data_IF_455819921530
#
_entry.id   IF_455819921530
#
_cell.length_a   1.000
_cell.length_b   1.000
_cell.length_c   1.000
_cell.angle_alpha   90.00
_cell.angle_beta   90.00
_cell.angle_gamma   90.00
#
_symmetry.space_group_name_H-M   'P 1'
#
loop_
_entity.id
_entity.type
_entity.pdbx_description
1 polymer ?
#
# COMPACT_ATOMS: atom_id res chain seq x y z
N UNK A 1 6.03 -26.02 0.42
CA UNK A 1 7.99 -25.31 0.45
C UNK A 1 8.07 -24.02 0.49
N UNK A 2 8.46 -23.45 0.92
CA UNK A 2 8.38 -21.78 0.38
C UNK A 2 9.92 -21.85 -0.46
N UNK A 3 10.07 -21.92 -1.22
CA UNK A 3 11.03 -21.37 -2.10
C UNK A 3 12.16 -20.03 -1.56
N UNK A 4 13.61 -20.25 -1.44
CA UNK A 4 14.15 -19.30 -1.09
C UNK A 4 14.12 -18.18 -2.26
N UNK A 5 13.83 -17.12 -1.58
CA UNK A 5 13.63 -15.42 -2.33
C UNK A 5 15.42 -15.09 -2.80
N UNK A 6 15.35 -15.14 -3.85
CA UNK A 6 16.60 -13.94 -4.55
C UNK A 6 17.08 -13.07 -3.51
N UNK A 7 17.98 -12.67 -3.26
CA UNK A 7 18.31 -11.16 -2.89
C UNK A 7 17.14 -9.95 -3.26
N UNK A 8 16.73 -9.47 -4.55
CA UNK A 8 16.04 -8.71 -5.41
C UNK A 8 14.90 -9.36 -5.08
N UNK A 9 14.55 -10.12 -4.93
CA UNK A 9 12.87 -10.60 -4.96
C UNK A 9 12.32 -10.22 -3.32
N UNK A 10 13.56 -10.74 -2.63
CA UNK A 10 13.33 -10.45 -1.14
C UNK A 10 13.07 -8.48 -0.64
N UNK A 11 13.89 -7.78 -1.46
CA UNK A 11 13.97 -6.55 -1.23
C UNK A 11 12.82 -5.86 -1.66
N UNK A 12 12.03 -5.96 -2.65
CA UNK A 12 10.78 -5.87 -3.61
C UNK A 12 9.84 -6.36 -2.75
N UNK A 13 10.02 -7.52 -2.27
CA UNK A 13 8.61 -7.90 -1.27
C UNK A 13 8.93 -7.05 -0.13
N UNK A 14 9.68 -6.80 0.41
CA UNK A 14 9.96 -5.98 1.71
C UNK A 14 9.26 -4.57 1.20
N UNK A 15 9.69 -3.95 0.54
CA UNK A 15 8.92 -2.71 -0.03
C UNK A 15 7.35 -2.54 0.08
N UNK A 16 6.71 -3.75 -0.82
CA UNK A 16 5.85 -3.94 -0.91
C UNK A 16 5.10 -3.97 0.12
N UNK A 17 5.69 -4.79 1.55
CA UNK A 17 5.05 -4.73 2.62
C UNK A 17 4.89 -3.71 3.43
N UNK A 18 6.39 -2.40 3.26
CA UNK A 18 6.47 -1.66 4.29
C UNK A 18 5.00 -0.72 3.32
N UNK A 19 4.92 -0.59 1.82
CA UNK A 19 4.03 0.56 1.17
C UNK A 19 2.45 -0.21 1.96
N UNK A 20 2.30 -1.45 2.11
CA UNK A 20 0.85 -1.66 2.81
C UNK A 20 0.84 -1.59 3.63
N UNK A 21 1.85 -1.48 5.14
CA UNK A 21 1.98 -0.72 6.04
C UNK A 21 1.69 0.60 5.95
N UNK A 22 2.35 1.33 5.39
CA UNK A 22 2.01 2.39 5.45
C UNK A 22 0.70 2.86 5.01
N UNK A 23 -0.27 2.39 3.87
CA UNK A 23 -1.55 2.81 3.42
C UNK A 23 -2.46 2.49 5.09
N UNK A 24 -2.69 1.42 5.39
CA UNK A 24 -3.12 0.75 6.43
C UNK A 24 -2.76 1.93 7.93
N UNK A 25 -1.58 2.90 8.22
CA UNK A 25 -1.32 3.96 9.19
C UNK A 25 -2.42 4.82 8.98
N UNK A 26 -2.18 5.54 7.33
CA UNK A 26 -3.07 6.39 6.76
C UNK A 26 -4.41 6.17 6.50
N UNK A 27 -4.92 5.31 6.87
CA UNK A 27 -6.72 4.82 6.66
C UNK A 27 -6.46 4.69 8.07
N UNK A 28 -5.99 4.22 9.28
CA UNK A 28 -6.48 4.63 10.54
C UNK A 28 -6.88 5.94 10.53
N UNK A 29 -6.18 6.91 10.21
CA UNK A 29 -6.54 8.79 10.29
C UNK A 29 -7.69 9.06 9.42
N UNK A 30 -8.06 8.24 8.82
CA UNK A 30 -9.64 8.63 8.22
C UNK A 30 -10.67 8.63 9.28
N UNK A 31 -11.53 9.26 9.07
CA UNK A 31 -12.85 9.37 9.70
C UNK A 31 -13.76 7.94 10.07
N UNK A 32 -14.23 7.87 11.25
CA UNK A 32 -14.75 7.04 12.46
C UNK A 32 -15.31 5.88 10.81
N UNK A 33 -16.50 7.00 10.23
CA UNK A 33 -17.76 5.90 9.17
C UNK A 33 -16.68 5.66 8.10
N UNK A 34 -15.46 6.18 7.32
CA UNK A 34 -14.60 5.65 5.71
C UNK A 34 -13.65 5.03 6.65
N UNK A 35 -13.08 4.29 7.74
CA UNK A 35 -12.30 3.82 8.05
C UNK A 35 -11.91 2.28 7.69
N UNK A 36 -12.81 1.67 7.85
CA UNK A 36 -13.09 0.73 7.77
C UNK A 36 -13.45 0.12 5.62
N UNK A 37 -13.87 0.78 5.26
CA UNK A 37 -13.83 0.54 3.17
C UNK A 37 -12.72 1.36 2.81
N UNK A 38 -11.80 2.07 3.20
CA UNK A 38 -10.78 3.05 3.22
C UNK A 38 -9.43 1.63 3.40
N UNK A 39 -9.63 1.07 4.20
CA UNK A 39 -8.52 -0.38 4.33
C UNK A 39 -9.17 -1.87 3.80
N UNK A 40 -10.57 -1.44 4.09
CA UNK A 40 -10.59 -2.80 2.53
C UNK A 40 -10.15 -3.16 1.29
N UNK A 41 -10.50 -1.54 0.74
CA UNK A 41 -9.81 -0.51 -0.59
C UNK A 41 -8.73 -1.23 -0.87
N UNK A 42 -7.67 -0.86 0.56
CA UNK A 42 -6.05 -1.10 0.44
C UNK A 42 -6.16 -2.23 0.81
N UNK A 43 -6.26 -3.20 0.94
CA UNK A 43 -6.50 -4.96 1.21
C UNK A 43 -7.19 -5.29 -0.10
N UNK A 44 -7.68 -5.18 -0.70
CA UNK A 44 -8.33 -5.12 -2.61
C UNK A 44 -7.51 -5.26 -3.18
N UNK A 45 -6.62 -3.74 -3.23
CA UNK A 45 -5.44 -3.19 -4.13
C UNK A 45 -4.22 -4.17 -4.22
N UNK A 46 -4.11 -5.09 -3.14
CA UNK A 46 -2.65 -5.26 -2.67
C UNK A 46 -3.41 -7.34 -3.15
N UNK A 47 -4.49 -7.84 -2.94
CA UNK A 47 -5.03 -8.89 -3.29
C UNK A 47 -4.80 -8.98 -5.03
N UNK A 48 -5.01 -7.99 -5.54
CA UNK A 48 -5.46 -7.73 -6.50
C UNK A 48 -4.19 -7.80 -7.69
N UNK A 49 -2.75 -7.81 -7.13
CA UNK A 49 -1.50 -7.38 -7.49
C UNK A 49 -0.96 -8.86 -6.71
N UNK A 50 -1.37 -9.55 -6.32
CA UNK A 50 -0.61 -11.10 -5.55
C UNK A 50 0.40 -12.02 -6.38
N UNK A 51 -0.44 -12.03 -7.38
CA UNK A 51 0.75 -13.04 -8.47
C UNK A 51 1.39 -12.20 -9.48
N UNK A 52 1.68 -11.03 -8.96
CA UNK A 52 2.33 -10.36 -10.28
C UNK A 52 3.85 -10.63 -9.79
N UNK A 53 4.41 -11.39 -11.10
CA UNK A 53 5.81 -11.90 -10.77
C UNK A 53 6.70 -10.67 -11.46
N UNK A 54 6.30 -10.01 -12.86
CA UNK A 54 7.22 -9.00 -13.45
C UNK A 54 7.62 -7.72 -12.15
N UNK A 55 9.11 -7.76 -11.86
CA UNK A 55 9.86 -7.04 -11.12
C UNK A 55 9.46 -5.44 -11.86
N UNK A 56 9.65 -4.99 -13.03
CA UNK A 56 9.37 -3.64 -13.64
C UNK A 56 7.87 -3.02 -13.25
N UNK A 57 7.12 -4.20 -13.20
CA UNK A 57 5.73 -3.36 -12.81
C UNK A 57 5.35 -3.85 -11.26
N UNK A 58 6.21 -4.51 -10.41
CA UNK A 58 6.03 -4.07 -8.99
C UNK A 58 6.67 -2.82 -8.60
N UNK A 59 7.83 -2.32 -9.62
CA UNK A 59 8.32 -0.94 -8.69
C UNK A 59 7.46 0.12 -9.53
N UNK A 60 6.92 0.15 -10.73
CA UNK A 60 5.94 1.10 -10.81
C UNK A 60 4.98 1.00 -9.59
N UNK A 61 4.07 0.28 -9.62
CA UNK A 61 3.20 -0.21 -8.96
C UNK A 61 3.31 0.18 -7.99
N UNK A 62 4.69 0.24 -6.64
CA UNK A 62 5.10 0.89 -5.77
C UNK A 62 5.10 1.91 -5.78
N UNK A 63 5.94 2.54 -6.95
CA UNK A 63 5.72 4.66 -6.82
C UNK A 63 4.46 5.01 -7.10
N UNK A 64 3.76 4.30 -8.22
CA UNK A 64 2.20 4.90 -8.15
C UNK A 64 1.50 5.02 -6.59
N UNK A 65 1.71 3.92 -5.83
CA UNK A 65 0.80 3.44 -4.63
C UNK A 65 1.71 4.13 -3.78
N UNK A 66 2.53 4.91 -3.56
CA UNK A 66 3.08 5.77 -2.88
C UNK A 66 3.04 7.37 -3.14
N UNK A 67 2.42 7.69 -4.66
CA UNK A 67 1.90 8.78 -5.17
C UNK A 67 0.40 9.02 -4.71
N UNK A 68 -0.01 7.93 -4.64
CA UNK A 68 -1.56 7.91 -4.40
C UNK A 68 -1.62 8.05 -2.92
N UNK A 69 -0.89 7.30 -2.31
CA UNK A 69 -0.99 7.27 -0.46
C UNK A 69 -0.85 8.91 -0.19
N UNK A 70 0.21 9.83 -0.91
CA UNK A 70 0.43 11.06 -0.59
C UNK A 70 -0.37 12.01 -0.26
N UNK A 71 -0.86 11.67 -1.79
CA UNK A 71 -2.60 12.54 -1.80
C UNK A 71 -3.52 12.17 -1.26
N UNK A 72 -3.56 11.46 -0.76
CA UNK A 72 -4.83 11.19 0.74
C UNK A 72 -4.40 11.10 1.75
N UNK A 73 -2.94 11.33 1.93
CA UNK A 73 -2.38 11.71 3.35
C UNK A 73 -2.70 12.81 3.51
N UNK A 74 -2.09 14.25 2.32
CA UNK A 74 -2.83 15.46 2.48
C UNK A 74 -3.65 16.17 2.52
N UNK A 75 -4.90 14.75 2.08
CA UNK A 75 -6.20 15.20 1.69
C UNK A 75 -6.93 14.81 3.12
N UNK A 76 -6.44 14.19 3.94
CA UNK A 76 -7.03 13.56 5.45
C UNK A 76 -6.33 14.74 6.50
N UNK A 77 -5.10 15.31 6.22
CA UNK A 77 -4.81 16.32 7.18
C UNK A 77 -4.95 17.40 6.79
N UNK A 78 -5.68 17.84 5.44
CA UNK A 78 -6.81 18.69 5.28
C UNK A 78 -8.38 19.00 5.89
N UNK A 79 -8.66 17.72 6.13
CA UNK A 79 -10.01 17.15 6.96
C UNK A 79 -9.70 17.69 8.51
N UNK A 80 -8.28 17.29 8.74
CA UNK A 80 -8.06 17.00 9.83
C UNK A 80 -7.93 18.19 11.05
N UNK A 81 -8.17 19.45 10.49
CA UNK A 81 -8.61 20.82 10.99
C UNK A 81 -9.93 20.61 12.32
N UNK A 82 -9.75 19.72 13.03
CA UNK A 82 -10.46 20.25 14.60
C UNK A 82 -9.37 20.55 15.82
#
# INVERSE_FOLDING_TARGET
MAQALDLKAFIVRARVLKLYRHALRIARRAPPHSRDDLRLTMRLEMEKNRYCDDRQKIRFLISEGLQRLKVLDEMLDMQGHG
#
